data_IF_877214618749
#
_entry.id   IF_877214618749
#
_cell.length_a   1.000
_cell.length_b   1.000
_cell.length_c   1.000
_cell.angle_alpha   90.00
_cell.angle_beta   90.00
_cell.angle_gamma   90.00
#
_symmetry.space_group_name_H-M   'P 1'
#
loop_
_entity.id
_entity.type
_entity.pdbx_description
1 polymer ?
#
# COMPACT_ATOMS: atom_id res chain seq x y z
N UNK A 1 3.90 0.61 -20.61
CA UNK A 1 5.33 0.98 -19.98
C UNK A 1 5.57 2.42 -20.20
N UNK A 2 6.10 2.95 -21.37
CA UNK A 2 6.23 4.01 -21.75
C UNK A 2 4.88 5.10 -21.62
N UNK A 3 3.83 4.65 -22.21
CA UNK A 3 2.53 5.78 -21.46
C UNK A 3 2.36 5.69 -19.86
N UNK A 4 2.79 4.93 -19.07
CA UNK A 4 2.44 5.02 -17.59
C UNK A 4 3.50 6.02 -16.64
N UNK A 5 5.02 5.48 -17.15
CA UNK A 5 5.63 6.59 -16.63
C UNK A 5 5.46 8.07 -17.35
N UNK A 6 5.36 8.63 -18.49
CA UNK A 6 4.33 9.81 -18.89
C UNK A 6 3.30 10.37 -17.98
N UNK A 7 2.18 9.57 -17.72
CA UNK A 7 1.48 9.82 -16.57
C UNK A 7 1.99 10.54 -15.48
N UNK A 8 3.20 9.30 -14.51
CA UNK A 8 3.43 9.13 -13.21
C UNK A 8 4.32 10.85 -13.56
N UNK A 9 5.22 10.86 -14.12
CA UNK A 9 5.98 11.94 -14.30
C UNK A 9 5.56 13.46 -14.66
N UNK A 10 4.33 13.73 -15.07
CA UNK A 10 3.10 14.81 -15.22
C UNK A 10 2.59 15.38 -14.18
N UNK A 11 1.96 13.84 -13.58
CA UNK A 11 0.88 13.92 -12.40
C UNK A 11 1.76 14.52 -11.30
N UNK A 12 1.07 15.77 -10.95
CA UNK A 12 1.32 17.19 -9.80
C UNK A 12 0.43 16.93 -8.74
N UNK A 13 -0.57 15.52 -8.23
CA UNK A 13 -1.08 15.34 -7.37
C UNK A 13 -0.97 14.04 -6.52
N UNK A 14 -1.53 14.10 -5.52
CA UNK A 14 -0.54 12.88 -4.30
C UNK A 14 -0.95 11.69 -5.39
N UNK A 15 -0.44 10.44 -5.57
CA UNK A 15 -0.97 9.25 -6.30
C UNK A 15 -0.06 7.67 -5.40
N UNK A 16 -1.07 6.78 -5.71
CA UNK A 16 -0.61 5.61 -5.43
C UNK A 16 0.02 4.54 -6.17
N UNK A 17 1.00 4.17 -6.27
CA UNK A 17 1.47 3.44 -7.41
C UNK A 17 1.61 1.73 -6.91
N UNK A 18 1.01 1.19 -7.51
CA UNK A 18 0.96 -0.60 -7.36
C UNK A 18 0.78 -1.39 -8.77
N UNK A 19 1.48 -2.79 -8.70
CA UNK A 19 1.62 -3.86 -9.21
C UNK A 19 2.53 -3.19 -10.34
N UNK A 20 1.91 -3.20 -11.72
CA UNK A 20 2.48 -2.76 -13.21
C UNK A 20 3.63 -1.49 -13.18
N UNK A 21 2.59 -0.82 -11.84
CA UNK A 21 3.55 0.85 -11.98
C UNK A 21 5.01 0.95 -11.28
N UNK A 22 5.38 -0.50 -10.84
CA UNK A 22 6.50 -0.65 -9.77
C UNK A 22 7.20 -1.21 -10.81
N UNK A 23 8.35 -0.41 -11.24
CA UNK A 23 9.71 -0.22 -12.25
C UNK A 23 10.28 -0.35 -11.77
N UNK A 24 11.92 -0.20 -12.15
CA UNK A 24 12.99 -0.17 -11.61
C UNK A 24 13.61 1.63 -12.16
N UNK A 25 12.75 2.36 -12.72
CA UNK A 25 12.88 3.74 -12.83
C UNK A 25 11.45 4.45 -11.95
N UNK A 26 10.70 3.64 -11.56
CA UNK A 26 10.03 4.49 -10.71
C UNK A 26 10.38 5.34 -9.83
N UNK A 27 10.95 4.99 -8.79
CA UNK A 27 11.61 5.71 -7.55
C UNK A 27 12.16 7.31 -8.46
N UNK A 28 12.67 7.22 -9.52
CA UNK A 28 13.05 8.51 -9.99
C UNK A 28 12.33 9.50 -10.74
N UNK A 29 10.77 8.86 -10.98
CA UNK A 29 9.89 9.48 -11.60
C UNK A 29 9.02 10.32 -10.63
N UNK A 30 8.74 9.79 -9.46
CA UNK A 30 8.41 9.85 -8.01
C UNK A 30 9.02 10.87 -6.90
N UNK A 31 10.64 11.21 -7.18
CA UNK A 31 11.28 12.13 -6.76
C UNK A 31 10.36 13.36 -6.70
N UNK A 32 10.29 13.72 -5.23
CA UNK A 32 10.01 15.44 -5.29
C UNK A 32 8.50 15.00 -5.06
N UNK A 33 7.29 13.93 -5.29
CA UNK A 33 6.40 13.97 -5.58
C UNK A 33 5.40 13.12 -4.17
N UNK A 34 4.28 13.39 -4.05
CA UNK A 34 3.45 12.74 -3.05
C UNK A 34 3.30 11.38 -3.19
N UNK A 35 4.01 10.47 -3.26
CA UNK A 35 3.49 9.30 -3.68
C UNK A 35 3.91 8.41 -3.09
N UNK A 36 2.44 7.24 -2.53
CA UNK A 36 2.91 5.98 -1.82
C UNK A 36 2.92 4.53 -3.00
N UNK A 37 3.52 4.13 -2.82
CA UNK A 37 4.32 2.73 -3.19
C UNK A 37 4.19 1.52 -2.36
N UNK A 38 3.48 0.53 -3.18
CA UNK A 38 3.01 -0.58 -2.19
C UNK A 38 3.33 -1.94 -2.79
N UNK A 39 4.44 -2.19 -2.75
CA UNK A 39 5.22 -3.20 -3.30
C UNK A 39 5.12 -4.64 -2.66
N UNK A 40 5.32 -6.08 -2.84
CA UNK A 40 5.56 -7.41 -2.04
C UNK A 40 6.76 -7.22 -2.58
N UNK A 41 6.89 -8.04 -1.85
CA UNK A 41 8.85 -8.72 -2.09
C UNK A 41 9.38 -9.25 -3.50
N UNK A 42 8.58 -9.52 -4.43
CA UNK A 42 8.86 -10.09 -6.09
C UNK A 42 8.43 -8.56 -6.73
N UNK A 43 7.73 -7.33 -6.26
CA UNK A 43 7.77 -6.01 -7.19
C UNK A 43 8.82 -5.34 -6.53
N UNK A 44 9.36 -5.23 -5.55
CA UNK A 44 10.61 -4.93 -4.81
C UNK A 44 11.70 -5.29 -5.33
N UNK A 45 12.37 -6.53 -5.61
CA UNK A 45 13.30 -7.60 -7.15
C UNK A 45 13.02 -6.37 -8.12
N UNK A 46 11.29 -6.50 -9.12
CA UNK A 46 11.35 -6.17 -10.16
C UNK A 46 12.07 -4.11 -9.92
N UNK A 47 12.03 -3.55 -9.44
CA UNK A 47 12.51 -2.46 -8.83
C UNK A 47 13.93 -1.91 -8.75
N UNK A 48 14.82 -3.32 -8.63
CA UNK A 48 16.08 -3.51 -8.18
C UNK A 48 16.14 -3.46 -6.99
N UNK A 49 15.29 -3.20 -5.56
CA UNK A 49 15.54 -2.64 -4.66
C UNK A 49 15.82 -3.73 -3.43
N UNK A 50 16.35 -3.05 -2.36
CA UNK A 50 16.39 -4.29 -1.45
C UNK A 50 15.53 -3.93 -0.22
N UNK A 51 14.92 -4.93 0.49
CA UNK A 51 14.37 -4.54 2.02
C UNK A 51 15.13 -3.51 2.89
N UNK A 52 16.22 -4.12 3.09
CA UNK A 52 17.20 -3.30 4.28
C UNK A 52 17.75 -1.14 3.22
N UNK A 53 17.32 -1.28 2.44
CA UNK A 53 17.66 -0.39 1.83
C UNK A 53 15.91 1.07 1.67
N UNK A 54 14.97 0.19 2.18
CA UNK A 54 14.05 1.17 1.74
C UNK A 54 13.82 2.11 2.47
N UNK A 55 13.98 2.02 4.20
CA UNK A 55 14.06 3.65 5.17
C UNK A 55 15.00 4.65 4.22
N UNK A 56 16.30 4.18 4.09
CA UNK A 56 17.17 5.62 3.26
C UNK A 56 16.20 6.19 1.87
N UNK A 57 15.83 5.15 1.22
CA UNK A 57 15.03 5.40 0.12
C UNK A 57 13.90 5.71 0.07
N UNK A 58 12.88 5.84 1.15
CA UNK A 58 12.03 6.78 2.05
C UNK A 58 12.42 7.87 1.89
N UNK A 59 13.78 8.37 2.76
CA UNK A 59 14.36 9.29 2.87
C UNK A 59 14.26 10.15 1.62
N UNK A 60 15.52 9.39 0.92
CA UNK A 60 15.69 10.24 -0.20
C UNK A 60 15.06 10.53 -1.26
N UNK A 61 13.51 9.47 -1.49
CA UNK A 61 12.85 9.92 -2.11
C UNK A 61 11.55 10.68 -1.74
N UNK A 62 11.37 11.43 -0.73
CA UNK A 62 10.38 11.32 0.31
C UNK A 62 9.15 11.12 -0.49
N UNK A 63 9.13 9.35 -0.14
CA UNK A 63 8.09 9.09 -0.58
C UNK A 63 7.96 8.08 0.72
N UNK A 64 6.36 7.53 0.91
CA UNK A 64 5.76 6.79 1.64
C UNK A 64 5.48 4.85 0.88
N UNK A 65 6.33 4.55 1.81
CA UNK A 65 6.46 2.69 1.23
C UNK A 65 6.27 1.87 1.82
N UNK A 66 4.72 0.97 1.49
CA UNK A 66 4.52 0.01 2.10
C UNK A 66 5.06 -1.47 1.56
N UNK A 67 5.93 -1.68 1.98
CA UNK A 67 6.24 -3.37 1.82
C UNK A 67 5.02 -4.34 2.83
N UNK A 68 4.32 -4.61 1.74
CA UNK A 68 3.08 -5.78 1.22
C UNK A 68 3.95 -7.53 2.22
N UNK A 69 3.54 -7.89 3.30
CA UNK A 69 3.61 -9.14 3.77
C UNK A 69 3.07 -9.88 4.51
N UNK A 70 3.14 -10.55 5.50
CA UNK A 70 2.56 -11.26 6.60
C UNK A 70 2.45 -10.23 7.71
N UNK A 71 3.21 -9.31 8.19
CA UNK A 71 3.38 -8.15 8.79
C UNK A 71 3.80 -6.87 7.66
N UNK A 72 2.97 -6.06 7.21
CA UNK A 72 3.34 -4.81 6.16
C UNK A 72 4.36 -4.01 7.26
N UNK A 73 5.08 -3.32 6.55
CA UNK A 73 5.84 -2.62 6.93
C UNK A 73 6.16 -1.66 5.99
N UNK A 74 5.72 0.15 6.67
CA UNK A 74 5.95 1.31 6.39
C UNK A 74 6.60 2.31 6.52
N UNK A 75 7.51 2.63 5.58
CA UNK A 75 8.71 3.49 5.66
C UNK A 75 8.32 4.75 5.49
N UNK A 76 8.42 5.45 6.06
CA UNK A 76 8.68 7.23 5.47
C UNK A 76 9.77 8.06 5.49
N UNK A 77 9.81 9.05 5.22
CA UNK A 77 10.79 10.04 5.93
C UNK A 77 11.18 10.30 7.23
N UNK A 78 10.76 9.85 8.04
CA UNK A 78 10.52 9.79 9.59
C UNK A 78 10.47 8.72 10.80
N UNK A 79 10.01 7.44 9.76
CA UNK A 79 9.80 6.57 10.59
C UNK A 79 9.30 5.13 9.74
N UNK A 80 9.92 3.95 10.69
CA UNK A 80 9.67 3.12 9.93
C UNK A 80 8.17 2.21 10.82
N UNK A 81 6.76 1.49 10.77
CA UNK A 81 6.06 1.48 11.17
C UNK A 81 5.68 -0.29 10.99
N UNK A 82 5.54 -1.23 11.62
CA UNK A 82 4.67 -2.56 11.21
C UNK A 82 3.37 -2.72 11.87
N UNK A 83 2.78 -2.80 10.55
CA UNK A 83 1.41 -3.30 10.99
C UNK A 83 1.12 -5.21 11.16
N UNK A 84 0.72 -5.50 11.90
CA UNK A 84 0.74 -6.94 12.32
C UNK A 84 -0.98 -7.50 12.20
N UNK A 85 -1.36 -8.54 12.30
CA UNK A 85 -2.74 -9.02 12.31
C UNK A 85 -2.94 -9.56 10.91
N UNK A 86 -3.88 -10.12 10.46
CA UNK A 86 -4.80 -10.54 9.19
C UNK A 86 -4.67 -11.63 9.40
N UNK A 87 -4.68 -12.46 8.15
CA UNK A 87 -4.76 -14.19 7.95
C UNK A 87 -4.25 -14.16 6.40
N UNK A 88 -4.23 -15.58 6.37
CA UNK A 88 -4.22 -16.46 5.22
C UNK A 88 -4.92 -16.11 3.63
N UNK A 89 -6.01 -15.68 4.59
CA UNK A 89 -7.41 -15.45 3.47
C UNK A 89 -6.56 -13.72 2.99
N UNK A 90 -5.71 -13.28 3.59
CA UNK A 90 -5.52 -12.06 2.48
C UNK A 90 -4.07 -12.06 1.57
N UNK A 91 -4.35 -13.35 1.30
CA UNK A 91 -3.69 -13.67 -0.36
C UNK A 91 -4.47 -13.77 -0.96
N UNK A 92 -5.82 -13.77 -1.24
CA UNK A 92 -6.67 -13.85 -2.13
C UNK A 92 -6.42 -12.66 -3.33
N UNK A 93 -6.81 -12.88 -4.59
CA UNK A 93 -6.58 -11.72 -5.78
C UNK A 93 -7.16 -11.10 -5.39
N UNK A 94 -6.67 -9.70 -5.61
CA UNK A 94 -7.35 -7.95 -5.70
C UNK A 94 -7.26 -7.47 -4.59
N UNK A 95 -6.58 -8.14 -3.46
CA UNK A 95 -6.27 -7.59 -1.82
C UNK A 95 -6.01 -6.10 -2.15
N UNK A 96 -4.65 -6.36 -2.83
CA UNK A 96 -3.70 -5.20 -3.26
C UNK A 96 -4.38 -4.53 -3.85
N UNK A 97 -4.73 -4.12 -4.56
CA UNK A 97 -6.20 -3.08 -5.22
C UNK A 97 -7.17 -2.97 -4.31
N UNK A 98 -7.65 -3.02 -3.23
CA UNK A 98 -8.07 -2.87 -2.08
C UNK A 98 -7.75 -2.13 -1.24
N UNK A 99 -6.32 -2.47 -0.92
CA UNK A 99 -5.06 -1.87 0.09
C UNK A 99 -4.97 -0.20 -1.23
N UNK A 100 -4.63 -0.59 -1.99
CA UNK A 100 -3.82 1.03 -2.75
C UNK A 100 -5.08 1.78 -2.99
N UNK A 101 -6.49 0.89 -3.32
CA UNK A 101 -7.82 2.12 -3.27
C UNK A 101 -8.21 3.04 -2.17
N UNK A 102 -7.90 2.01 -0.97
CA UNK A 102 -8.33 2.52 0.08
C UNK A 102 -7.69 3.65 0.75
N UNK A 103 -6.01 3.20 0.43
CA UNK A 103 -4.95 4.39 0.44
C UNK A 103 -5.08 5.54 -0.61
N UNK A 104 -5.34 5.55 -1.33
CA UNK A 104 -5.97 6.54 -2.30
C UNK A 104 -6.79 7.35 -1.69
N UNK A 105 -8.28 6.76 -1.36
CA UNK A 105 -9.46 7.53 -1.09
C UNK A 105 -8.98 7.99 0.57
N UNK A 106 -8.22 7.49 1.65
CA UNK A 106 -8.26 8.46 2.44
C UNK A 106 -6.91 9.83 2.58
N UNK A 107 -6.36 9.35 1.72
CA UNK A 107 -5.54 10.31 0.88
C UNK A 107 -6.02 11.74 0.40
N UNK A 108 -7.11 11.22 -0.63
CA UNK A 108 -8.45 11.99 -1.20
C UNK A 108 -9.11 12.92 -0.53
N UNK A 109 -9.46 12.48 0.83
CA UNK A 109 -9.89 12.86 2.27
C UNK A 109 -8.73 13.67 3.08
N UNK A 110 -7.50 14.19 2.36
CA UNK A 110 -6.37 15.33 3.23
C UNK A 110 -5.75 14.55 4.25
N UNK A 111 -5.74 13.22 4.40
CA UNK A 111 -4.64 12.41 5.26
C UNK A 111 -3.61 12.59 4.55
N UNK A 112 -2.47 12.48 5.67
CA UNK A 112 -1.34 12.82 5.73
C UNK A 112 -0.97 11.03 4.91
N UNK A 113 -0.09 11.00 3.69
CA UNK A 113 0.54 9.71 3.32
C UNK A 113 0.42 8.36 3.96
N UNK A 114 1.62 8.71 5.40
CA UNK A 114 1.60 7.87 5.98
C UNK A 114 0.97 7.43 6.87
N UNK A 115 0.24 7.98 7.49
CA UNK A 115 -1.37 8.02 8.17
C UNK A 115 -2.40 6.94 6.98
N UNK A 116 -2.34 7.47 6.11
CA UNK A 116 -3.56 6.47 5.16
C UNK A 116 -2.93 5.49 5.23
N UNK A 117 -1.50 5.12 4.81
CA UNK A 117 -1.16 3.53 4.77
C UNK A 117 -1.45 3.05 6.12
N UNK A 118 -0.80 3.58 6.99
CA UNK A 118 -1.51 2.75 8.50
C UNK A 118 -2.42 2.19 8.69
N UNK A 119 -3.39 3.24 8.37
CA UNK A 119 -4.63 2.94 9.05
C UNK A 119 -4.95 2.31 7.55
N UNK A 120 -5.22 2.47 6.52
CA UNK A 120 -5.53 1.07 5.16
C UNK A 120 -5.03 -0.37 5.82
N UNK A 121 -3.71 -0.19 5.90
CA UNK A 121 -3.07 -1.73 6.19
C UNK A 121 -3.74 -2.35 7.85
N UNK A 122 -3.94 -1.29 8.49
CA UNK A 122 -4.88 -1.53 9.40
C UNK A 122 -6.04 -2.27 9.86
N UNK A 123 -6.71 -1.40 8.93
CA UNK A 123 -8.41 -2.03 7.97
C UNK A 123 -8.18 -3.34 7.57
N UNK A 124 -7.66 -3.31 6.77
CA UNK A 124 -7.36 -4.48 5.98
C UNK A 124 -6.91 -5.38 6.79
N UNK A 125 -6.02 -5.81 7.69
CA UNK A 125 -5.95 -6.79 8.70
C UNK A 125 -7.08 -7.33 9.22
N UNK A 126 -7.87 -6.21 10.06
CA UNK A 126 -8.82 -6.51 10.56
C UNK A 126 -9.86 -6.58 9.94
N UNK A 127 -10.09 -6.32 8.64
CA UNK A 127 -11.46 -7.03 7.68
C UNK A 127 -10.83 -8.82 7.67
N UNK A 128 -9.38 -8.87 7.57
CA UNK A 128 -9.09 -10.36 7.34
C UNK A 128 -9.85 -11.04 8.34
N UNK A 129 -9.67 -10.36 9.44
CA UNK A 129 -9.37 -11.23 10.76
C UNK A 129 -11.46 -11.03 10.95
N UNK A 130 -12.06 -10.32 10.67
CA UNK A 130 -13.60 -10.45 10.77
C UNK A 130 -14.36 -11.24 10.19
N UNK A 131 -13.47 -11.65 8.52
CA UNK A 131 -13.57 -12.27 7.55
C UNK A 131 -13.86 -14.21 7.90
N UNK A 132 -12.64 -14.20 8.57
CA UNK A 132 -11.76 -15.34 8.71
C UNK A 132 -12.91 -16.03 10.03
N UNK A 133 -13.74 -15.31 10.77
CA UNK A 133 -14.74 -15.39 11.90
C UNK A 133 -15.60 -16.34 11.04
N UNK A 134 -16.70 -15.48 10.09
CA UNK A 134 -17.67 -15.49 9.36
C UNK A 134 -17.79 -16.75 8.25
N UNK A 135 -16.70 -17.00 7.68
CA UNK A 135 -16.32 -17.34 6.44
C UNK A 135 -15.16 -18.40 6.73
N UNK A 136 -14.10 -18.57 7.43
CA UNK A 136 -13.25 -19.13 7.28
C UNK A 136 -11.91 -18.54 6.39
N UNK A 137 -11.04 -18.57 5.73
CA UNK A 137 -9.97 -18.13 4.19
C UNK A 137 -11.14 -18.01 3.29
N UNK A 138 -11.77 -18.57 3.28
CA UNK A 138 -12.43 -18.65 1.61
C UNK A 138 -13.19 -17.51 1.43
N UNK A 139 -12.72 -16.13 1.56
CA UNK A 139 -13.55 -14.80 1.13
C UNK A 139 -12.54 -14.45 0.39
N UNK A 140 -13.39 -13.51 -0.55
CA UNK A 140 -12.70 -12.59 -1.84
C UNK A 140 -12.80 -11.16 -1.43
N UNK A 141 -11.84 -10.40 -2.16
CA UNK A 141 -11.51 -9.03 -2.34
C UNK A 141 -12.69 -7.87 -2.72
N UNK A 142 -14.04 -8.47 -2.54
CA UNK A 142 -15.45 -7.98 -2.71
C UNK A 142 -15.74 -8.00 -1.13
N UNK A 143 -15.69 -9.62 -0.30
CA UNK A 143 -16.14 -9.54 0.82
C UNK A 143 -15.36 -8.50 1.50
N UNK A 144 -13.33 -8.41 1.40
CA UNK A 144 -13.03 -7.24 2.36
C UNK A 144 -13.79 -6.11 2.22
N UNK A 145 -14.27 -5.19 0.73
CA UNK A 145 -14.35 -4.10 0.68
C UNK A 145 -15.92 -4.08 1.10
N UNK A 146 -16.83 -5.35 1.49
CA UNK A 146 -18.19 -4.99 2.10
C UNK A 146 -17.62 -4.70 3.73
N UNK A 147 -16.68 -5.02 4.13
CA UNK A 147 -16.03 -4.52 5.80
C UNK A 147 -16.08 -3.26 5.84
N UNK A 148 -15.37 -2.66 5.01
CA UNK A 148 -14.48 -1.69 5.31
C UNK A 148 -15.27 -0.74 5.62
N UNK A 149 -16.36 -0.10 5.24
CA UNK A 149 -17.22 0.68 6.22
C UNK A 149 -17.28 0.54 7.60
N UNK A 150 -17.58 -0.42 8.32
CA UNK A 150 -17.89 -0.62 9.24
C UNK A 150 -16.63 -0.42 9.87
N UNK A 151 -15.67 -0.63 9.69
CA UNK A 151 -14.51 -0.48 10.34
C UNK A 151 -13.76 0.48 10.10
N UNK A 152 -13.82 1.50 9.00
CA UNK A 152 -13.88 3.02 9.22
C UNK A 152 -14.20 3.93 10.56
N UNK A 153 -15.64 3.27 10.54
CA UNK A 153 -16.45 4.34 12.00
C UNK A 153 -15.20 4.09 13.59
N UNK A 154 -14.31 3.08 13.42
CA UNK A 154 -13.65 2.70 14.40
C UNK A 154 -12.10 3.25 14.55
N UNK A 155 -11.95 4.35 13.26
CA UNK A 155 -10.71 4.74 13.51
C UNK A 155 -11.19 6.30 14.24
#
# INVERSE_FOLDING_TARGET
VHALEEIIASCTTPMVLDATALQENTLDLVRGKQAVLTPHLGELERMGVEENDLQDIANEYQATIVLKGQTDKIFSSHSTDEITGGNAGLTTGGTGDVLAGLIAGLIAQRMASVDAAKDACTILKKAGEALEKKKGFSYTAQDIVAEIPGLLRTL
#
